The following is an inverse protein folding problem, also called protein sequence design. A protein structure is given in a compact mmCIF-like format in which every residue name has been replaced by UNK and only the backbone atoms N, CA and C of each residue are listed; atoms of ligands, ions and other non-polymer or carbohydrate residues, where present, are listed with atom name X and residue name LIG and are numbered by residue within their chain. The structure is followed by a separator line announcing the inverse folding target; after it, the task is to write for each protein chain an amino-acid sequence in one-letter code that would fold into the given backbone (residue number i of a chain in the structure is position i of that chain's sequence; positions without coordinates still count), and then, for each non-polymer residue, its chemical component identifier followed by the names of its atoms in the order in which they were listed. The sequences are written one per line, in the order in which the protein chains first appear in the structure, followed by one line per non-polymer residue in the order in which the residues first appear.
data_IF_796589460577
#
_entry.id   IF_796589460577
#
_cell.length_a   1.000
_cell.length_b   1.000
_cell.length_c   1.000
_cell.angle_alpha   90.00
_cell.angle_beta   90.00
_cell.angle_gamma   90.00
#
_symmetry.space_group_name_H-M   'P 1'
#
loop_
_entity.id
_entity.type
_entity.pdbx_description
1 polymer ?
#
# COMPACT_ATOMS: atom_id res chain seq x y z
N UNK A 1 -11.77 -22.57 15.14
CA UNK A 1 -10.90 -21.76 13.93
C UNK A 1 -11.72 -20.67 13.29
N UNK A 2 -12.03 -19.78 13.88
CA UNK A 2 -12.86 -18.29 12.61
C UNK A 2 -11.36 -18.83 11.30
N UNK A 3 -12.38 -18.98 10.53
CA UNK A 3 -11.74 -18.96 9.27
C UNK A 3 -11.13 -17.15 8.88
N UNK A 4 -10.09 -16.70 8.07
CA UNK A 4 -9.51 -15.59 8.10
C UNK A 4 -10.61 -14.80 7.13
N UNK A 5 -10.86 -13.50 7.46
CA UNK A 5 -12.14 -12.90 6.90
C UNK A 5 -11.34 -12.58 5.55
N UNK A 6 -9.60 -12.45 5.61
CA UNK A 6 -9.15 -12.24 4.26
C UNK A 6 -8.86 -13.31 3.45
N UNK A 7 -9.23 -13.36 2.48
CA UNK A 7 -8.66 -14.15 1.09
C UNK A 7 -7.82 -13.80 0.75
N UNK A 8 -7.53 -12.66 -0.25
CA UNK A 8 -5.75 -12.61 -0.74
C UNK A 8 -5.45 -11.07 -0.75
N UNK A 9 -4.27 -10.52 -1.09
CA UNK A 9 -3.96 -9.34 -1.29
C UNK A 9 -3.36 -9.15 -2.62
N UNK A 10 -3.80 -8.39 -3.04
CA UNK A 10 -2.93 -7.47 -4.38
C UNK A 10 -2.15 -6.45 -4.47
N UNK A 11 -0.90 -6.13 -4.46
CA UNK A 11 -0.04 -5.38 -4.35
C UNK A 11 -0.72 -4.21 -5.88
N UNK A 12 -1.33 -3.17 -5.98
CA UNK A 12 -1.75 -2.42 -7.06
C UNK A 12 -0.42 -1.66 -7.35
N UNK A 13 0.33 -1.14 -6.40
CA UNK A 13 1.66 -0.31 -6.79
C UNK A 13 2.55 -0.61 -5.64
N UNK A 14 3.71 -0.80 -6.28
CA UNK A 14 4.98 -0.92 -5.00
C UNK A 14 6.34 -0.33 -4.79
N UNK A 15 6.21 0.70 -5.81
CA UNK A 15 6.82 1.61 -5.74
C UNK A 15 7.03 3.22 -4.84
N UNK A 16 8.15 4.26 -4.80
CA UNK A 16 8.19 5.43 -4.15
C UNK A 16 7.10 6.35 -4.87
N UNK A 17 7.14 7.73 -4.32
CA UNK A 17 6.05 8.70 -4.61
C UNK A 17 6.41 9.02 -5.92
N UNK A 18 7.67 9.09 -6.94
CA UNK A 18 8.08 9.26 -8.02
C UNK A 18 7.67 7.93 -8.80
N UNK A 19 7.55 7.06 -8.54
CA UNK A 19 7.07 5.38 -9.43
C UNK A 19 8.87 4.82 -9.69
N UNK A 20 8.48 4.38 -10.70
CA UNK A 20 9.54 3.65 -11.57
C UNK A 20 9.24 3.22 -12.89
N UNK A 21 10.21 3.82 -14.12
CA UNK A 21 10.96 4.19 -14.24
C UNK A 21 10.85 5.80 -13.64
N UNK A 22 12.40 6.21 -13.30
CA UNK A 22 12.32 8.14 -13.29
C UNK A 22 12.66 8.46 -14.57
N UNK A 23 11.60 9.35 -14.79
CA UNK A 23 11.96 10.28 -16.26
C UNK A 23 13.30 10.76 -16.58
N UNK A 24 14.03 11.32 -15.24
CA UNK A 24 15.71 11.98 -15.32
C UNK A 24 16.10 10.86 -16.05
N UNK A 25 15.69 9.48 -15.86
CA UNK A 25 17.19 8.53 -15.95
C UNK A 25 16.46 8.07 -17.34
N UNK A 26 15.53 7.95 -18.00
CA UNK A 26 15.06 7.44 -19.26
C UNK A 26 15.79 8.39 -20.04
N UNK A 27 15.68 9.84 -20.02
CA UNK A 27 15.70 10.70 -20.77
C UNK A 27 17.34 12.06 -20.54
N UNK A 28 18.21 10.62 -19.70
CA UNK A 28 19.32 11.44 -19.91
C UNK A 28 20.40 11.30 -21.08
N UNK A 29 21.17 11.93 -21.24
CA UNK A 29 22.05 11.74 -22.56
C UNK A 29 22.85 10.72 -22.65
N UNK A 30 23.54 10.21 -21.43
CA UNK A 30 23.79 8.73 -21.57
C UNK A 30 22.83 8.01 -20.32
N UNK A 31 21.87 7.38 -20.63
CA UNK A 31 21.13 6.67 -19.46
C UNK A 31 22.39 5.35 -18.86
N UNK A 32 22.62 5.58 -17.88
CA UNK A 32 23.13 4.26 -17.14
C UNK A 32 22.44 3.23 -15.85
N UNK A 33 21.06 3.89 -15.76
CA UNK A 33 20.19 3.10 -14.72
C UNK A 33 19.52 1.69 -15.18
N UNK A 34 20.11 0.53 -14.71
CA UNK A 34 19.95 -0.57 -15.20
C UNK A 34 18.56 -1.19 -14.86
N UNK A 35 18.20 -0.47 -13.62
CA UNK A 35 16.38 -0.74 -13.49
C UNK A 35 15.53 0.01 -14.31
N UNK A 36 15.61 1.56 -14.06
CA UNK A 36 14.47 2.13 -15.50
C UNK A 36 15.30 1.80 -16.91
N UNK A 37 16.07 1.31 -17.35
CA UNK A 37 16.39 0.80 -18.62
C UNK A 37 16.02 -0.62 -18.87
N UNK A 38 15.91 -1.41 -17.58
CA UNK A 38 14.88 -2.71 -18.25
C UNK A 38 13.47 -2.36 -18.24
N UNK A 39 12.69 -1.16 -17.70
CA UNK A 39 11.52 -1.04 -18.06
C UNK A 39 10.94 -1.05 -19.31
N UNK A 40 12.26 -0.64 -20.51
CA UNK A 40 11.76 -0.51 -22.14
C UNK A 40 11.58 -2.23 -21.98
N UNK A 41 11.20 -2.98 -21.86
CA UNK A 41 11.40 -4.27 -22.38
C UNK A 41 10.76 -5.07 -21.45
N UNK A 42 10.06 -6.03 -22.32
CA UNK A 42 8.98 -7.07 -21.51
C UNK A 42 9.60 -7.68 -20.35
N UNK A 43 10.85 -8.30 -20.16
CA UNK A 43 11.60 -8.85 -19.43
C UNK A 43 11.86 -8.10 -17.84
N UNK A 44 11.67 -6.51 -18.12
CA UNK A 44 12.49 -5.86 -17.05
C UNK A 44 10.46 -5.09 -16.56
N UNK A 45 9.64 -5.40 -17.20
CA UNK A 45 7.93 -5.26 -16.54
C UNK A 45 7.86 -5.27 -14.99
N UNK A 46 8.87 -6.18 -14.35
CA UNK A 46 8.36 -6.19 -12.79
C UNK A 46 9.31 -4.94 -12.07
N UNK A 47 9.96 -3.96 -12.94
CA UNK A 47 10.39 -3.20 -12.16
C UNK A 47 10.03 -1.69 -12.52
N UNK A 48 8.73 -1.92 -13.48
CA UNK A 48 7.49 -0.62 -13.48
C UNK A 48 6.79 -1.04 -12.69
N UNK A 49 7.21 0.04 -11.15
CA UNK A 49 6.50 0.24 -9.99
C UNK A 49 5.80 1.42 -10.19
N UNK A 50 4.59 1.14 -9.51
CA UNK A 50 3.42 2.66 -8.97
C UNK A 50 3.34 2.60 -8.15
N UNK A 51 2.46 3.98 -7.68
CA UNK A 51 3.09 4.18 -6.16
C UNK A 51 2.12 3.23 -5.48
N UNK A 52 3.02 3.23 -4.06
CA UNK A 52 1.96 1.77 -2.94
C UNK A 52 0.55 1.64 -2.83
N UNK A 53 -0.02 1.21 -3.06
CA UNK A 53 -1.66 0.58 -2.98
C UNK A 53 -1.68 -0.36 -3.02
N UNK A 54 -2.73 -1.02 -2.19
CA UNK A 54 -2.82 -2.33 -1.96
C UNK A 54 -4.75 -2.52 -1.38
N UNK A 55 -5.02 -3.74 -2.26
CA UNK A 55 -6.33 -4.37 -2.43
C UNK A 55 -6.34 -5.36 -1.61
N UNK A 56 -7.24 -5.64 -0.68
CA UNK A 56 -7.60 -6.40 0.66
C UNK A 56 -9.37 -7.13 -0.29
N UNK A 57 -8.85 -7.93 -0.83
CA UNK A 57 -10.38 -9.18 -0.74
C UNK A 57 -10.46 -10.09 0.70
N UNK A 58 -12.06 -9.92 0.67
CA UNK A 58 -12.61 -10.17 2.30
C UNK A 58 -13.96 -10.95 1.69
N UNK A 59 -13.92 -12.48 2.18
CA UNK A 59 -15.29 -12.69 2.69
C UNK A 59 -15.98 -12.50 3.15
N UNK A 60 -16.96 -11.61 2.80
CA UNK A 60 -18.06 -10.69 3.57
C UNK A 60 -19.38 -12.39 4.37
N UNK A 61 -20.10 -11.15 5.45
CA UNK A 61 -20.92 -12.52 6.29
C UNK A 61 -22.31 -12.55 5.19
N UNK A 62 -22.49 -12.09 3.96
CA UNK A 62 -23.71 -11.99 3.13
C UNK A 62 -22.69 -12.93 1.79
N UNK A 63 -21.90 -13.78 1.86
CA UNK A 63 -21.42 -14.98 1.18
C UNK A 63 -20.68 -13.83 0.19
N UNK A 64 -20.74 -12.83 -0.12
CA UNK A 64 -20.16 -12.09 -1.14
C UNK A 64 -18.23 -11.41 -1.24
N UNK A 65 -18.12 -11.34 -2.75
CA UNK A 65 -16.43 -11.18 -2.35
C UNK A 65 -16.59 -9.29 -1.68
N UNK A 66 -15.91 -8.65 -1.01
CA UNK A 66 -15.33 -7.22 -1.17
C UNK A 66 -14.34 -7.05 -1.06
N UNK A 67 -13.77 -5.72 -1.75
CA UNK A 67 -12.63 -5.33 -2.39
C UNK A 67 -12.44 -3.95 -1.39
N UNK A 68 -11.60 -3.91 -0.59
CA UNK A 68 -11.07 -2.75 -0.04
C UNK A 68 -9.95 -2.08 -0.12
N UNK A 69 -9.54 -1.14 -0.65
CA UNK A 69 -8.49 -0.66 -0.98
C UNK A 69 -7.86 0.12 -0.07
N UNK A 70 -6.12 0.47 -0.31
CA UNK A 70 -5.72 1.55 0.27
C UNK A 70 -4.79 2.07 -0.57
N UNK A 71 -5.25 3.32 -0.27
CA UNK A 71 -4.21 4.03 -1.00
C UNK A 71 -4.64 4.53 -2.90
N UNK A 72 -4.97 5.15 -3.07
CA UNK A 72 -4.76 5.96 -4.70
C UNK A 72 -4.34 7.34 -5.39
N UNK A 73 -3.18 6.71 -5.19
CA UNK A 73 -1.82 7.69 -5.88
C UNK A 73 -1.94 7.70 -7.03
N UNK A 74 -1.28 9.15 -7.50
CA UNK A 74 -1.35 9.71 -9.00
C UNK A 74 -0.98 8.23 -10.01
N UNK A 75 -0.36 7.28 -9.77
CA UNK A 75 -0.89 6.38 -10.47
C UNK A 75 -1.54 5.09 -10.81
N UNK A 76 -2.82 5.43 -9.57
CA UNK A 76 -3.71 4.46 -9.41
C UNK A 76 -4.85 3.92 -10.63
N UNK A 77 -4.91 5.24 -11.00
CA UNK A 77 -5.70 4.95 -12.30
C UNK A 77 -4.92 4.03 -13.42
N UNK A 78 -3.87 4.53 -13.82
CA UNK A 78 -3.20 3.64 -14.22
C UNK A 78 -3.09 1.69 -13.89
N UNK A 79 -2.93 1.76 -12.71
CA UNK A 79 -2.65 0.13 -12.01
C UNK A 79 -3.84 -0.64 -11.84
N UNK A 80 -5.17 0.30 -11.94
CA UNK A 80 -6.44 0.17 -11.92
C UNK A 80 -6.86 -0.80 -13.31
N UNK A 81 -6.89 0.36 -14.91
CA UNK A 81 -6.80 -0.15 -15.76
C UNK A 81 -6.46 -1.57 -16.22
N UNK A 82 -4.91 -1.73 -15.67
CA UNK A 82 -3.84 -2.61 -15.42
C UNK A 82 -4.34 -4.11 -14.92
N UNK A 83 -4.89 -3.57 -13.48
CA UNK A 83 -4.80 -5.11 -12.64
C UNK A 83 -6.09 -5.66 -12.52
N UNK A 84 -7.14 -4.27 -12.48
CA UNK A 84 -8.64 -4.71 -12.58
C UNK A 84 -9.71 -5.94 -13.02
N UNK A 85 -8.85 -5.06 -14.79
CA UNK A 85 -9.50 -6.25 -15.83
C UNK A 85 -9.18 -7.88 -15.56
N UNK A 86 -7.64 -8.14 -14.83
CA UNK A 86 -6.72 -9.31 -14.89
C UNK A 86 -7.43 -9.96 -13.61
N UNK A 87 -7.15 -8.95 -12.63
CA UNK A 87 -8.30 -10.04 -11.72
C UNK A 87 -9.47 -9.76 -11.90
N UNK A 88 -10.14 -9.79 -12.70
CA UNK A 88 -11.66 -9.74 -12.86
C UNK A 88 -12.09 -8.71 -11.60
N UNK A 89 -11.49 -7.41 -11.33
CA UNK A 89 -11.93 -6.92 -10.36
C UNK A 89 -13.36 -5.65 -11.10
N UNK A 90 -14.14 -5.44 -9.82
CA UNK A 90 -15.21 -4.22 -10.48
C UNK A 90 -15.44 -3.09 -9.67
N UNK A 91 -16.04 -3.59 -8.12
CA UNK A 91 -16.52 -2.79 -7.41
C UNK A 91 -15.36 -2.55 -6.80
N UNK A 92 -15.08 -0.67 -6.18
CA UNK A 92 -14.40 -0.75 -4.74
C UNK A 92 -15.13 -0.21 -3.62
N UNK A 93 -15.40 -1.56 -2.72
CA UNK A 93 -16.29 -1.22 -1.62
C UNK A 93 -15.84 -0.21 -0.80
N UNK A 94 -14.73 0.03 -0.19
CA UNK A 94 -13.93 1.01 0.25
C UNK A 94 -12.50 0.90 -0.02
N UNK A 95 -12.51 2.30 0.61
CA UNK A 95 -11.06 2.68 0.62
C UNK A 95 -10.54 3.24 1.87
N UNK A 96 -9.16 3.07 2.22
CA UNK A 96 -8.58 3.84 3.25
C UNK A 96 -7.64 4.48 2.71
N UNK A 97 -7.67 5.78 3.43
CA UNK A 97 -6.21 6.40 2.99
C UNK A 97 -5.33 6.62 4.86
N UNK A 98 -3.89 6.63 4.01
CA UNK A 98 -2.94 6.45 5.01
C UNK A 98 -2.81 7.82 5.56
N UNK A 99 -2.39 8.19 4.72
CA UNK A 99 -1.63 9.95 4.72
C UNK A 99 -1.98 10.84 3.67
N UNK A 100 -1.94 12.10 3.67
CA UNK A 100 -2.16 13.21 2.23
C UNK A 100 -1.38 13.42 1.45
N UNK A 101 -0.22 12.65 1.15
CA UNK A 101 0.82 12.64 0.60
C UNK A 101 0.44 12.50 -1.20
N UNK A 102 0.64 13.36 -2.44
CA UNK A 102 0.31 13.28 -3.68
C UNK A 102 0.06 11.61 -3.94
N UNK A 103 1.13 10.51 -3.56
CA UNK A 103 1.34 9.24 -4.09
C UNK A 103 0.76 8.36 -3.23
N UNK A 104 -0.03 9.27 -2.17
CA UNK A 104 -1.47 7.81 -1.75
C UNK A 104 -2.84 8.70 -1.95
N UNK A 105 -2.53 9.90 -2.48
CA UNK A 105 -4.32 10.67 -2.73
C UNK A 105 -4.78 11.15 -3.70
N UNK A 106 -3.45 11.45 -4.92
CA UNK A 106 -3.76 12.40 -5.78
C UNK A 106 -4.46 11.38 -7.02
N UNK A 107 -4.79 10.34 -6.72
CA UNK A 107 -6.21 9.35 -7.76
C UNK A 107 -6.92 9.50 -7.40
N UNK A 108 -7.72 10.11 -6.34
CA UNK A 108 -8.72 10.59 -6.08
C UNK A 108 -10.14 10.90 -7.18
N UNK A 109 -9.38 11.67 -7.91
CA UNK A 109 -11.01 12.58 -8.98
C UNK A 109 -11.01 11.58 -10.15
N UNK A 110 -9.86 10.69 -10.18
CA UNK A 110 -10.10 9.11 -11.07
C UNK A 110 -10.96 8.06 -10.96
N UNK A 111 -10.91 8.16 -9.00
CA UNK A 111 -12.29 7.63 -9.35
C UNK A 111 -14.08 7.74 -9.55
N UNK A 112 -14.13 8.58 -10.37
CA UNK A 112 -14.92 9.23 -11.57
C UNK A 112 -15.36 7.87 -11.95
N UNK A 113 -14.63 7.14 -12.28
CA UNK A 113 -14.85 6.07 -13.87
C UNK A 113 -15.66 4.85 -12.52
N UNK A 114 -15.71 4.63 -11.58
CA UNK A 114 -16.87 4.00 -10.53
C UNK A 114 -17.88 4.77 -10.33
N UNK A 115 -17.76 5.72 -10.41
CA UNK A 115 -19.49 6.58 -9.60
C UNK A 115 -19.96 7.17 -10.48
N UNK A 116 -19.29 7.72 -11.90
CA UNK A 116 -19.99 8.48 -12.44
C UNK A 116 -21.18 7.97 -13.23
N UNK A 117 -22.41 8.59 -13.33
CA UNK A 117 -23.64 8.24 -13.40
C UNK A 117 -24.25 6.65 -12.96
N UNK A 118 -23.41 6.14 -11.93
CA UNK A 118 -23.79 4.99 -11.02
C UNK A 118 -23.33 4.07 -12.06
N UNK A 119 -22.20 4.06 -13.08
CA UNK A 119 -21.42 3.00 -13.95
C UNK A 119 -21.22 1.82 -13.41
N UNK A 120 -20.39 2.08 -12.32
CA UNK A 120 -20.23 0.69 -11.55
C UNK A 120 -21.08 0.80 -9.87
N UNK A 121 -20.98 1.84 -9.17
CA UNK A 121 -21.09 1.80 -7.98
C UNK A 121 -21.87 3.71 -7.92
N UNK A 122 -22.81 3.91 -6.68
CA UNK A 122 -23.29 4.83 -6.01
C UNK A 122 -22.52 6.39 -5.73
N UNK A 123 -21.41 5.40 -5.03
CA UNK A 123 -19.97 6.30 -3.98
C UNK A 123 -19.35 5.09 -3.66
N UNK A 124 -18.06 5.80 -3.84
CA UNK A 124 -17.14 5.05 -2.46
C UNK A 124 -16.72 5.48 -1.10
N UNK A 125 -17.13 4.92 -0.38
CA UNK A 125 -17.06 4.97 1.24
C UNK A 125 -15.23 5.22 1.20
N UNK A 126 -15.04 6.51 1.88
CA UNK A 126 -13.43 6.73 2.26
C UNK A 126 -13.28 6.47 3.76
N UNK A 127 -12.14 6.05 3.84
CA UNK A 127 -11.60 6.34 5.72
C UNK A 127 -10.50 6.50 5.66
N UNK A 128 -10.24 7.60 6.65
CA UNK A 128 -9.18 8.67 6.24
C UNK A 128 -9.11 9.62 8.10
N UNK A 129 -7.89 9.60 8.35
CA UNK A 129 -7.84 10.86 9.57
C UNK A 129 -8.25 11.90 9.33
N UNK A 130 -8.83 12.49 10.60
CA UNK A 130 -9.00 14.49 10.40
C UNK A 130 -8.26 15.00 9.74
N UNK A 131 -6.92 14.78 9.70
CA UNK A 131 -5.84 15.36 9.66
C UNK A 131 -5.27 15.47 7.73
N UNK A 132 -5.90 13.51 7.45
CA UNK A 132 -5.99 13.74 5.88
C UNK A 132 -7.16 14.27 5.16
N UNK A 133 -8.08 14.59 5.78
CA UNK A 133 -9.34 15.21 5.51
C UNK A 133 -9.24 16.51 5.01
N UNK A 134 -8.61 17.20 6.02
CA UNK A 134 -8.27 18.66 5.97
C UNK A 134 -7.50 18.93 5.08
N UNK A 135 -6.35 18.52 4.86
CA UNK A 135 -5.39 18.50 2.94
C UNK A 135 -6.50 17.67 2.27
N UNK A 136 -7.28 17.06 1.94
CA UNK A 136 -7.99 16.48 0.98
C UNK A 136 -9.13 17.73 0.71
N UNK A 137 -9.62 18.60 2.03
CA UNK A 137 -10.46 19.67 1.77
C UNK A 137 -9.69 21.31 0.97
N UNK A 138 -8.24 20.99 1.10
CA UNK A 138 -7.37 21.54 0.84
C UNK A 138 -6.84 21.79 -0.27
N UNK A 139 -6.61 20.51 -0.65
CA UNK A 139 -6.46 20.12 -2.37
C UNK A 139 -7.65 20.06 -3.11
N UNK A 140 -8.38 19.49 -2.80
CA UNK A 140 -9.33 19.13 -3.67
C UNK A 140 -11.21 19.41 -3.23
N UNK A 141 -10.83 21.03 -2.92
CA UNK A 141 -12.11 21.15 -2.08
C UNK A 141 -13.86 20.84 -2.77
N UNK A 142 -13.41 20.62 -4.23
CA UNK A 142 -14.65 20.44 -4.97
C UNK A 142 -15.13 18.65 -4.70
N UNK A 143 -14.06 17.95 -4.58
CA UNK A 143 -14.52 16.17 -4.24
C UNK A 143 -15.12 16.18 -2.48
N UNK A 144 -14.93 17.26 -1.86
CA UNK A 144 -15.79 17.29 -0.41
C UNK A 144 -16.57 18.31 -0.52
N UNK A 145 -17.07 19.29 -1.08
CA UNK A 145 -18.37 19.78 -1.31
C UNK A 145 -18.02 20.27 -3.11
N UNK A 146 -19.42 19.79 -3.83
CA UNK A 146 -19.70 19.75 -5.00
C UNK A 146 -20.25 21.16 -5.47
N UNK A 147 -20.39 22.25 -4.60
CA UNK A 147 -20.40 23.98 -4.70
C UNK A 147 -19.28 23.95 -4.74
N UNK A 148 -18.43 23.33 -4.53
CA UNK A 148 -16.81 24.19 -4.81
C UNK A 148 -16.28 23.97 -6.61
N UNK A 149 -17.22 23.60 -7.36
CA UNK A 149 -16.90 22.97 -8.37
C UNK A 149 -16.55 23.91 -9.68
N UNK A 150 -15.85 24.36 -10.12
CA UNK A 150 -16.66 25.62 -11.08
C UNK A 150 -16.98 25.20 -12.47
N UNK A 151 -17.83 24.17 -13.00
CA UNK A 151 -18.43 23.66 -14.11
C UNK A 151 -19.10 22.59 -13.56
N UNK A 152 -19.72 22.42 -14.95
CA UNK A 152 -21.08 21.04 -14.64
C UNK A 152 -20.54 19.59 -14.90
N UNK A 153 -19.43 19.73 -14.52
CA UNK A 153 -18.55 18.13 -14.79
C UNK A 153 -18.88 17.22 -13.93
N UNK A 154 -18.93 16.02 -14.81
CA UNK A 154 -19.24 15.04 -13.19
C UNK A 154 -17.66 14.77 -12.20
N UNK A 155 -18.52 14.82 -11.00
CA UNK A 155 -17.87 14.54 -9.78
C UNK A 155 -18.08 13.13 -9.40
N UNK A 156 -16.48 12.66 -8.47
CA UNK A 156 -16.66 11.32 -8.17
C UNK A 156 -17.46 11.60 -6.46
N UNK A 157 -18.07 10.40 -6.21
CA UNK A 157 -18.82 10.07 -5.40
C UNK A 157 -18.67 9.68 -4.16
N UNK A 158 -18.39 10.54 -3.46
CA UNK A 158 -17.42 9.78 -1.96
C UNK A 158 -18.39 9.71 -0.19
N UNK A 159 -18.06 9.09 0.36
CA UNK A 159 -18.33 9.05 1.88
C UNK A 159 -17.44 8.90 2.90
N UNK A 160 -17.25 10.43 2.65
CA UNK A 160 -16.45 10.23 4.24
C UNK A 160 -16.66 9.70 5.35
N UNK A 161 -15.33 8.90 6.10
CA UNK A 161 -15.62 8.56 7.24
C UNK A 161 -14.25 8.38 7.70
N UNK A 162 -14.48 9.57 8.64
CA UNK A 162 -13.22 9.87 9.67
C UNK A 162 -13.21 8.89 10.74
N UNK A 163 -11.44 8.44 10.85
CA UNK A 163 -11.09 7.41 11.57
C UNK A 163 -10.19 7.86 13.00
N UNK A 164 -10.00 7.53 14.24
CA UNK A 164 -9.19 7.82 15.61
C UNK A 164 -8.17 7.10 15.18
N UNK A 165 -6.97 7.51 15.61
CA UNK A 165 -5.50 7.03 15.54
C UNK A 165 -4.88 5.51 16.40
N UNK A 166 -6.26 5.85 17.77
CA UNK A 166 -6.44 5.59 18.69
C UNK A 166 -7.09 3.96 18.87
N UNK A 167 -8.23 4.00 18.12
CA UNK A 167 -9.43 3.26 18.18
C UNK A 167 -9.63 2.28 16.88
N UNK A 168 -9.70 0.85 16.89
CA UNK A 168 -9.37 -0.13 15.96
C UNK A 168 -11.01 0.69 15.24
N UNK A 169 -10.90 0.12 13.85
CA UNK A 169 -12.77 0.55 13.44
C UNK A 169 -13.14 -0.66 11.75
N UNK A 170 -14.15 -0.30 11.67
CA UNK A 170 -14.19 -1.66 10.89
C UNK A 170 -14.83 -1.36 9.15
N UNK A 171 -14.74 -2.15 8.07
CA UNK A 171 -14.70 -1.80 6.78
C UNK A 171 -15.29 -2.85 6.41
N UNK A 172 -16.50 -3.22 6.13
CA UNK A 172 -16.84 -3.81 4.97
C UNK A 172 -16.99 -5.64 6.15
N UNK A 173 -17.00 -5.17 7.44
CA UNK A 173 -16.96 -6.12 8.44
C UNK A 173 -15.44 -6.88 9.27
N UNK A 174 -14.37 -5.80 8.01
CA UNK A 174 -13.59 -6.21 8.95
C UNK A 174 -12.39 -5.30 9.76
N UNK A 175 -12.24 -5.57 10.59
CA UNK A 175 -11.70 -4.56 11.37
C UNK A 175 -10.02 -4.43 11.25
N UNK A 176 -9.77 -2.81 11.39
CA UNK A 176 -8.54 -2.55 10.89
C UNK A 176 -8.27 -2.15 12.42
N UNK A 177 -6.90 -2.59 12.92
CA UNK A 177 -6.26 -1.98 14.01
C UNK A 177 -5.42 -0.87 13.36
N UNK A 178 -5.50 0.42 13.50
CA UNK A 178 -4.23 1.83 13.18
C UNK A 178 -2.72 1.39 14.13
N UNK A 179 -2.03 2.12 13.55
CA UNK A 179 -0.81 2.05 13.38
C UNK A 179 0.22 2.89 13.14
N UNK A 180 0.10 3.78 13.90
CA UNK A 180 0.86 5.34 13.73
C UNK A 180 2.57 5.17 13.93
N UNK A 181 2.75 5.57 13.03
CA UNK A 181 4.80 5.29 12.59
C UNK A 181 5.03 6.92 12.41
N UNK A 182 5.94 7.23 12.46
CA UNK A 182 6.90 7.96 11.78
C UNK A 182 7.36 8.03 10.34
N UNK A 183 6.51 9.24 9.66
CA UNK A 183 7.64 9.26 8.09
C UNK A 183 8.16 10.69 7.93
N UNK A 184 9.64 11.15 8.93
CA UNK A 184 9.92 12.02 8.55
C UNK A 184 9.67 13.03 9.64
N UNK A 185 10.36 13.99 9.43
CA UNK A 185 9.88 15.63 10.63
C UNK A 185 9.09 16.36 9.64
N UNK A 186 8.17 17.22 10.27
CA UNK A 186 7.60 18.15 10.13
C UNK A 186 8.70 19.79 10.32
N UNK A 187 9.88 19.86 8.93
CA UNK A 187 10.80 21.35 8.63
C UNK A 187 10.59 22.58 9.81
N UNK A 188 9.21 22.68 9.86
CA UNK A 188 9.45 23.97 10.62
C UNK A 188 9.22 23.59 12.55
N UNK A 189 8.55 22.32 13.18
CA UNK A 189 8.66 22.51 14.35
C UNK A 189 9.22 21.11 14.80
N UNK A 190 10.15 20.51 13.47
CA UNK A 190 11.14 19.03 13.64
C UNK A 190 10.56 17.76 14.68
N UNK A 191 9.01 17.80 14.54
CA UNK A 191 8.30 16.88 15.41
C UNK A 191 8.01 16.21 14.28
N UNK A 192 7.91 14.24 14.48
CA UNK A 192 7.83 13.61 13.27
C UNK A 192 6.76 13.92 12.82
N UNK A 193 6.60 13.34 11.45
CA UNK A 193 5.46 13.27 10.70
C UNK A 193 4.62 12.08 10.66
N UNK A 194 3.38 12.32 11.03
CA UNK A 194 2.85 10.99 11.04
C UNK A 194 1.70 10.26 9.99
N UNK A 195 2.47 8.54 9.17
CA UNK A 195 1.78 8.14 8.91
C UNK A 195 1.13 6.86 9.87
N UNK A 196 -0.28 6.62 9.03
CA UNK A 196 -1.19 5.24 9.66
C UNK A 196 -0.77 3.93 8.83
N UNK A 197 -0.16 3.10 9.56
CA UNK A 197 -0.26 1.52 8.53
C UNK A 197 -1.73 1.29 9.57
N UNK A 198 -1.63 -0.23 8.83
CA UNK A 198 -2.83 -1.11 9.61
C UNK A 198 -2.79 -2.56 10.29
N UNK A 199 -3.26 -2.99 11.03
CA UNK A 199 -3.07 -4.17 11.07
C UNK A 199 -4.81 -4.80 10.79
N UNK A 200 -4.99 -5.63 9.96
CA UNK A 200 -6.01 -6.50 10.17
C UNK A 200 -5.96 -7.72 9.66
N UNK A 201 -7.03 -8.59 10.57
CA UNK A 201 -7.01 -10.11 10.08
C UNK A 201 -5.30 -10.25 11.11
N UNK A 202 -4.77 -11.13 10.75
CA UNK A 202 -2.86 -11.41 11.31
C UNK A 202 -1.94 -10.74 9.76
N UNK A 203 -2.58 -9.53 8.87
CA UNK A 203 -1.73 -8.84 8.14
C UNK A 203 -1.48 -7.85 9.03
N UNK A 204 -0.29 -7.26 8.57
CA UNK A 204 0.80 -5.80 9.08
C UNK A 204 0.84 -4.93 8.03
N UNK A 205 0.13 -3.71 7.39
CA UNK A 205 1.02 -3.14 5.85
C UNK A 205 1.09 -1.47 6.50
N UNK A 206 2.95 -1.39 6.76
CA UNK A 206 2.91 0.11 7.00
C UNK A 206 3.76 -0.25 5.78
N UNK A 207 3.66 1.23 4.36
CA UNK A 207 3.94 1.50 3.20
C UNK A 207 4.90 2.44 3.41
N UNK A 208 5.15 3.28 4.17
CA UNK A 208 5.68 4.56 4.34
C UNK A 208 5.90 5.04 5.91
N UNK A 209 7.43 4.78 6.60
CA UNK A 209 7.99 4.85 7.47
C UNK A 209 9.78 5.14 7.57
N UNK A 210 10.00 5.89 8.41
CA UNK A 210 11.35 6.12 8.72
C UNK A 210 11.65 5.46 10.62
N UNK A 211 10.20 5.29 11.27
CA UNK A 211 10.67 4.55 12.27
C UNK A 211 9.58 4.17 12.80
N UNK A 212 9.30 2.68 13.31
CA UNK A 212 7.88 2.43 14.21
C UNK A 212 8.20 2.69 15.88
N UNK A 213 7.24 3.40 16.45
CA UNK A 213 7.33 3.54 17.70
C UNK A 213 7.19 1.85 18.68
N UNK A 214 7.58 1.76 19.74
CA UNK A 214 7.40 0.68 20.69
C UNK A 214 6.10 -0.06 20.58
N UNK A 215 5.14 1.22 21.06
CA UNK A 215 2.94 0.60 21.27
C UNK A 215 3.21 0.71 20.01
N UNK A 216 3.48 0.98 19.04
CA UNK A 216 3.19 0.57 17.65
C UNK A 216 3.85 -0.73 17.34
N UNK A 217 5.01 -1.14 17.61
CA UNK A 217 6.09 -2.16 17.58
C UNK A 217 4.94 -3.76 17.89
N UNK A 218 4.78 -3.19 19.67
CA UNK A 218 3.55 -4.25 20.60
C UNK A 218 2.24 -4.47 19.68
N UNK A 219 2.04 -3.64 18.75
CA UNK A 219 0.69 -4.04 18.28
C UNK A 219 0.99 -4.67 16.82
N UNK A 220 1.95 -4.87 16.74
CA UNK A 220 2.25 -5.44 14.98
C UNK A 220 3.04 -6.94 15.31
N UNK A 221 3.36 -7.38 16.79
CA UNK A 221 3.42 -8.43 16.59
C UNK A 221 2.59 -9.84 16.67
N UNK A 222 2.93 -10.90 16.06
CA UNK A 222 1.90 -11.92 15.76
C UNK A 222 1.46 -12.15 14.55
N UNK A 223 1.78 -11.02 14.10
CA UNK A 223 1.23 -10.94 12.51
C UNK A 223 2.19 -11.95 11.56
N UNK A 224 0.77 -12.76 11.07
CA UNK A 224 1.75 -13.93 9.91
C UNK A 224 2.15 -13.22 8.78
N UNK A 225 1.83 -11.92 8.63
CA UNK A 225 1.91 -11.45 7.12
C UNK A 225 2.15 -10.18 7.54
N UNK A 226 3.65 -9.24 7.11
CA UNK A 226 3.67 -7.99 7.43
C UNK A 226 4.24 -7.56 6.04
N UNK A 227 3.71 -6.47 5.42
CA UNK A 227 4.11 -5.51 4.55
C UNK A 227 4.80 -4.23 4.90
N UNK A 228 6.36 -3.84 5.19
CA UNK A 228 6.96 -2.84 5.55
C UNK A 228 7.73 -2.20 4.09
N UNK A 229 7.66 -0.56 4.66
CA UNK A 229 8.37 0.27 3.55
C UNK A 229 10.09 -0.12 3.52
N UNK A 230 10.65 0.23 2.41
CA UNK A 230 12.30 -0.52 1.78
C UNK A 230 12.15 0.66 0.86
N UNK A 231 12.62 2.08 0.63
CA UNK A 231 12.79 2.79 -0.32
C UNK A 231 14.01 2.29 -1.10
N UNK A 232 15.35 2.03 -0.08
CA UNK A 232 16.34 1.88 -0.73
C UNK A 232 17.57 1.43 -0.15
N UNK A 233 18.68 1.12 -0.25
CA UNK A 233 20.08 0.94 0.40
C UNK A 233 20.32 1.73 1.85
N UNK A 234 20.24 2.51 1.61
CA UNK A 234 20.69 3.92 2.46
C UNK A 234 19.53 4.10 3.38
N UNK A 235 20.42 4.33 4.59
CA UNK A 235 19.43 5.17 5.42
C UNK A 235 18.37 6.65 4.98
N UNK A 236 17.28 7.05 5.10
CA UNK A 236 16.80 7.99 4.45
C UNK A 236 15.97 8.92 5.61
N UNK A 237 15.74 9.94 5.40
CA UNK A 237 15.00 11.20 6.75
C UNK A 237 13.28 10.41 6.65
N UNK A 238 12.84 9.67 5.46
CA UNK A 238 11.59 9.56 6.07
C UNK A 238 10.69 8.14 5.67
N UNK A 239 11.66 7.53 4.69
CA UNK A 239 11.81 5.95 4.67
C UNK A 239 12.47 4.99 5.18
N UNK A 240 12.47 3.90 5.52
CA UNK A 240 12.89 2.40 6.23
C UNK A 240 14.03 2.12 5.39
N UNK A 241 15.16 1.66 5.02
CA UNK A 241 16.18 1.35 4.41
C UNK A 241 15.89 -0.49 4.37
N UNK A 242 15.99 -0.68 3.50
CA UNK A 242 16.06 -2.30 3.47
C UNK A 242 16.41 -3.13 4.72
N UNK A 243 17.87 -2.87 4.98
CA UNK A 243 18.63 -3.19 6.14
C UNK A 243 17.34 -2.80 7.21
N UNK A 244 16.72 -1.35 7.65
CA UNK A 244 16.23 -1.72 8.58
C UNK A 244 14.93 -2.08 8.55
N UNK A 245 14.28 -2.16 6.86
CA UNK A 245 12.95 -3.75 7.24
C UNK A 245 13.24 -4.86 7.49
N UNK A 246 14.22 -5.35 6.93
CA UNK A 246 14.73 -6.52 7.25
C UNK A 246 14.74 -6.97 8.76
N UNK A 247 15.88 -6.02 9.45
CA UNK A 247 15.80 -6.06 11.01
C UNK A 247 14.72 -5.78 11.99
N UNK A 248 14.07 -5.40 11.37
CA UNK A 248 12.40 -5.12 12.02
C UNK A 248 11.89 -6.26 11.99
N UNK A 249 11.92 -6.84 10.66
CA UNK A 249 10.74 -8.73 10.27
C UNK A 249 11.12 -9.12 11.44
N UNK A 250 12.81 -9.71 11.24
CA UNK A 250 13.20 -10.54 11.86
C UNK A 250 13.27 -10.58 13.44
N UNK A 251 13.01 -9.06 14.50
CA UNK A 251 12.86 -8.87 15.44
C UNK A 251 11.30 -9.12 16.05
N UNK A 252 10.54 -9.01 14.63
CA UNK A 252 9.16 -9.59 15.38
C UNK A 252 9.25 -10.74 16.02
N UNK A 253 8.06 -11.46 17.05
CA UNK A 253 8.06 -12.17 17.74
C UNK A 253 6.53 -12.62 17.67
N UNK A 254 6.05 -14.28 17.11
CA UNK A 254 7.02 -14.85 16.06
C UNK A 254 7.83 -13.86 15.09
N UNK A 255 8.59 -14.33 14.04
CA UNK A 255 8.93 -14.09 13.37
C UNK A 255 7.71 -14.31 11.81
N UNK A 256 7.50 -13.09 11.46
CA UNK A 256 6.00 -13.52 10.07
C UNK A 256 6.36 -14.31 9.25
N UNK A 257 5.43 -15.37 8.73
CA UNK A 257 5.56 -16.03 7.96
C UNK A 257 6.02 -15.55 6.43
N UNK A 258 5.24 -14.46 6.41
CA UNK A 258 6.22 -13.37 4.80
C UNK A 258 6.08 -12.11 5.44
N UNK A 259 7.00 -11.94 4.86
CA UNK A 259 7.34 -10.53 4.24
C UNK A 259 7.67 -10.07 3.19
N UNK A 260 6.58 -8.84 3.16
CA UNK A 260 6.66 -8.22 1.81
C UNK A 260 7.50 -6.61 1.63
N UNK A 261 7.89 -6.89 1.67
CA UNK A 261 8.71 -5.35 1.24
C UNK A 261 8.25 -4.26 -0.46
N UNK A 262 7.95 -2.90 0.10
CA UNK A 262 7.51 -1.69 -1.28
C UNK A 262 8.26 -0.55 -0.61
N UNK A 263 7.67 0.27 -1.07
CA UNK A 263 7.89 1.55 -1.74
C UNK A 263 9.60 2.20 -2.47
N UNK A 264 9.63 1.41 -3.27
CA UNK A 264 11.20 0.91 -3.70
C UNK A 264 11.48 1.97 -4.97
N UNK A 265 12.73 2.85 -4.71
CA UNK A 265 13.67 3.27 -5.44
C UNK A 265 13.73 2.30 -6.68
N UNK A 266 13.94 3.51 -8.29
CA UNK A 266 14.65 3.00 -9.05
C UNK A 266 16.31 2.36 -8.93
N UNK A 267 17.09 2.78 -7.78
CA UNK A 267 18.18 1.98 -7.13
C UNK A 267 18.17 0.45 -6.79
N UNK A 268 16.62 -0.12 -7.10
CA UNK A 268 16.92 -1.44 -6.53
C UNK A 268 16.32 -2.35 -7.51
N UNK A 269 17.09 -2.85 -8.18
CA UNK A 269 16.62 -3.77 -9.60
C UNK A 269 16.03 -5.10 -8.50
N UNK A 270 14.73 -5.48 -9.16
CA UNK A 270 13.82 -6.60 -8.73
C UNK A 270 14.52 -7.59 -8.42
N UNK A 271 15.00 -8.48 -9.27
CA UNK A 271 15.38 -9.77 -9.24
C UNK A 271 17.11 -10.12 -8.65
N UNK A 272 17.92 -8.93 -8.94
CA UNK A 272 18.78 -8.99 -8.04
C UNK A 272 18.40 -8.74 -6.30
N UNK A 273 17.12 -7.86 -5.95
CA UNK A 273 16.88 -8.10 -4.36
C UNK A 273 16.05 -9.70 -4.42
N UNK A 274 15.58 -10.45 -5.21
CA UNK A 274 15.15 -11.41 -4.63
C UNK A 274 16.27 -12.00 -4.59
N UNK A 275 16.91 -12.59 -5.41
CA UNK A 275 18.19 -13.64 -5.37
C UNK A 275 19.18 -12.99 -3.65
N UNK A 276 18.96 -12.00 -3.41
CA UNK A 276 20.12 -11.46 -2.24
C UNK A 276 19.08 -12.42 -1.06
N UNK A 277 18.15 -12.19 -1.11
CA UNK A 277 17.06 -13.00 -0.11
C UNK A 277 16.62 -13.81 0.11
N UNK A 278 16.51 -14.52 -1.02
CA UNK A 278 16.92 -16.54 -1.09
C UNK A 278 18.43 -16.67 -0.59
N UNK A 279 19.50 -15.85 -0.89
CA UNK A 279 20.78 -16.60 -0.06
C UNK A 279 20.73 -15.94 1.24
N UNK A 280 19.71 -15.34 1.79
CA UNK A 280 19.96 -14.55 3.28
C UNK A 280 18.60 -15.95 4.02
N UNK A 281 17.89 -16.29 3.25
CA UNK A 281 16.99 -17.31 3.45
C UNK A 281 17.25 -18.79 3.75
N UNK A 282 18.37 -18.76 3.30
CA UNK A 282 19.38 -20.16 3.16
C UNK A 282 20.35 -20.76 4.09
N UNK A 283 20.43 -19.04 4.94
CA UNK A 283 21.38 -18.87 6.17
C UNK A 283 20.60 -18.75 7.27
N UNK A 284 19.25 -18.23 7.25
CA UNK A 284 18.11 -17.83 8.30
C UNK A 284 17.00 -18.62 7.59
N UNK A 285 16.57 -19.58 7.98
CA UNK A 285 15.36 -20.55 6.80
C UNK A 285 13.77 -20.00 7.50
N UNK A 286 13.88 -19.48 9.12
CA UNK A 286 12.30 -19.16 9.16
C UNK A 286 12.45 -17.51 8.58
N UNK A 287 13.38 -17.00 8.10
CA UNK A 287 13.45 -15.39 7.73
C UNK A 287 12.68 -15.50 6.48
N UNK A 288 11.55 -15.34 5.78
CA UNK A 288 11.30 -15.46 4.37
C UNK A 288 10.72 -14.36 4.11
N UNK A 289 11.62 -13.37 3.42
CA UNK A 289 11.74 -11.46 2.98
C UNK A 289 11.24 -11.75 1.42
N UNK A 290 10.40 -10.89 0.95
CA UNK A 290 11.04 -10.92 -0.63
C UNK A 290 10.25 -8.96 -1.04
N UNK A 291 10.90 -8.61 -2.08
CA UNK A 291 10.34 -7.72 -2.73
C UNK A 291 8.84 -8.01 -3.06
N UNK A 292 7.82 -7.20 -3.71
CA UNK A 292 6.66 -7.25 -3.42
C UNK A 292 6.84 -6.55 -4.88
N UNK A 293 5.95 -7.10 -6.03
CA UNK A 293 5.81 -5.78 -7.83
C UNK A 293 4.39 -6.15 -7.64
N UNK A 294 3.93 -4.97 -8.33
CA UNK A 294 2.50 -4.60 -9.00
C UNK A 294 2.07 -5.80 -9.58
N UNK A 295 0.96 -6.18 -9.29
CA UNK A 295 0.15 -7.00 -10.04
C UNK A 295 0.27 -8.32 -8.49
N UNK A 296 1.30 -8.89 -7.79
CA UNK A 296 1.31 -9.48 -7.02
C UNK A 296 0.10 -9.93 -6.11
N UNK A 297 0.00 -11.01 -6.48
CA UNK A 297 -1.50 -11.88 -5.70
C UNK A 297 -1.09 -13.00 -4.49
N UNK A 298 -1.56 -12.28 -3.54
CA UNK A 298 -1.16 -13.25 -1.86
C UNK A 298 -2.18 -14.10 -1.53
N UNK A 299 -2.27 -15.42 -1.62
CA UNK A 299 -3.60 -16.28 -1.40
C UNK A 299 -3.31 -16.18 -0.04
N UNK A 300 -4.11 -15.98 0.97
CA UNK A 300 -4.01 -15.62 2.34
C UNK A 300 -4.78 -17.02 3.05
N UNK A 301 -5.45 -18.07 2.33
CA UNK A 301 -6.01 -19.07 2.44
C UNK A 301 -5.46 -20.53 2.68
N UNK A 302 -4.91 -20.46 0.77
CA UNK A 302 -3.64 -21.28 0.36
C UNK A 302 -2.32 -21.39 1.99
N UNK A 303 -1.58 -19.90 2.03
CA UNK A 303 -1.27 -19.64 3.28
C UNK A 303 -1.39 -20.79 4.53
N UNK A 304 -2.46 -20.42 4.98
CA UNK A 304 -2.98 -21.24 5.81
C UNK A 304 -2.94 -22.31 5.62
N UNK A 305 -3.51 -23.25 4.81
CA UNK A 305 -3.71 -24.83 4.81
C UNK A 305 -2.18 -25.08 4.45
N UNK A 306 -1.17 -24.73 4.14
CA UNK A 306 0.15 -25.08 3.78
C UNK A 306 0.96 -25.46 5.37
N UNK A 307 0.24 -25.13 6.21
CA UNK A 307 0.54 -25.23 7.70
C UNK A 307 0.11 -26.19 8.53
N UNK A 308 -1.46 -27.58 7.83
CA UNK A 308 -1.76 -28.62 8.45
C UNK A 308 -1.40 -29.60 7.90
N UNK A 309 -0.14 -30.01 6.75
CA UNK A 309 0.64 -30.88 6.97
C UNK A 309 1.83 -31.42 7.12
N UNK A 310 1.94 -30.87 8.24
CA UNK A 310 3.57 -32.12 8.38
C UNK A 310 3.47 -32.59 10.04
#
# INVERSE_FOLDING_TARGET
MFSRQVKEIIFLGTGTSSGVPTISCLTATEPTCKTCLSTLKPEGEVNIRRNTSLLIRINHEDGEIRNIVIDCGKTFYASALKWWPIHKLRKIDAMILTHPHADAINGLDDLRAWTLNEAIQNHIPIYLTNDTMNAVKTLFPYLVDSKQATGGGDLPQFRWHPIDLDTPFTVEGLEFTPLPVHHGIYFTTKEPYIYVGFRFDNITYISDCNYIPEETLAKIHGSDIVVLDSLCRKQHSSHFSIDQAVTTARNLVPIPKRTYLVGFSHKIEHYELVKEFEEMQEKEPELWIRPARDGLKVDIEALSRSNGSA
#
